data_IF_421654865540
#
_entry.id   IF_421654865540
#
_cell.length_a   1.000
_cell.length_b   1.000
_cell.length_c   1.000
_cell.angle_alpha   90.00
_cell.angle_beta   90.00
_cell.angle_gamma   90.00
#
_symmetry.space_group_name_H-M   'P 1'
#
loop_
_entity.id
_entity.type
_entity.pdbx_description
1 polymer ?
#
# COMPACT_ATOMS: atom_id res chain seq x y z
N UNK A 1 -35.31 -15.74 9.13
CA UNK A 1 -34.32 -15.52 7.90
C UNK A 1 -34.47 -16.25 6.87
N UNK A 2 -35.04 -16.59 5.79
CA UNK A 2 -35.52 -17.59 4.62
C UNK A 2 -34.21 -17.68 4.45
N UNK A 3 -33.14 -18.95 4.01
CA UNK A 3 -32.26 -19.15 3.18
C UNK A 3 -33.26 -19.62 2.13
N UNK A 4 -32.20 -19.22 1.11
CA UNK A 4 -32.95 -19.09 -0.55
C UNK A 4 -32.42 -20.23 -0.89
N UNK A 5 -33.33 -21.29 -2.03
CA UNK A 5 -33.28 -22.46 -2.85
C UNK A 5 -31.53 -22.06 -3.24
N UNK A 6 -31.14 -20.99 -3.93
CA UNK A 6 -30.07 -20.94 -4.70
C UNK A 6 -28.18 -20.94 -3.32
N UNK A 7 -28.93 -20.67 -2.31
CA UNK A 7 -27.87 -20.89 -1.35
C UNK A 7 -27.82 -22.15 -1.04
N UNK A 8 -29.00 -23.22 -0.69
CA UNK A 8 -28.85 -24.19 -0.37
C UNK A 8 -28.00 -25.56 -1.32
N UNK A 9 -28.38 -25.21 -2.66
CA UNK A 9 -27.81 -25.92 -3.63
C UNK A 9 -26.39 -25.78 -4.03
N UNK A 10 -25.40 -24.97 -3.03
CA UNK A 10 -24.30 -25.04 -2.82
C UNK A 10 -24.02 -26.06 -2.11
N UNK A 11 -24.67 -26.47 -1.42
CA UNK A 11 -24.27 -27.50 -0.28
C UNK A 11 -25.28 -28.83 -0.91
N UNK A 12 -24.64 -29.70 -1.53
CA UNK A 12 -24.84 -30.71 -2.48
C UNK A 12 -24.02 -32.02 -2.54
N UNK A 13 -22.43 -31.63 -1.56
CA UNK A 13 -21.83 -32.76 -1.38
C UNK A 13 -21.92 -33.51 -0.10
N UNK A 14 -21.31 -34.83 -0.09
CA UNK A 14 -21.36 -35.58 1.05
C UNK A 14 -20.84 -34.88 2.63
N UNK A 15 -20.08 -34.28 2.34
CA UNK A 15 -19.32 -33.40 3.37
C UNK A 15 -19.89 -32.28 3.66
N UNK A 16 -20.58 -31.57 3.22
CA UNK A 16 -21.80 -30.46 2.96
C UNK A 16 -23.33 -30.87 2.54
N UNK A 17 -24.16 -31.34 2.84
CA UNK A 17 -24.98 -31.70 2.31
C UNK A 17 -26.30 -31.15 3.01
N UNK A 18 -26.99 -30.15 2.16
CA UNK A 18 -28.44 -29.82 2.90
C UNK A 18 -29.67 -30.05 2.09
N UNK A 19 -30.76 -30.22 2.83
CA UNK A 19 -31.36 -30.59 1.78
C UNK A 19 -33.15 -29.62 2.13
N UNK A 20 -33.73 -29.38 1.43
CA UNK A 20 -35.17 -28.96 2.04
C UNK A 20 -36.35 -29.42 2.13
N UNK A 21 -36.82 -29.61 3.81
CA UNK A 21 -38.02 -30.50 3.78
C UNK A 21 -39.28 -29.30 3.86
N UNK A 22 -40.40 -29.35 3.42
CA UNK A 22 -41.75 -27.78 3.75
C UNK A 22 -40.36 -26.62 3.90
N UNK A 23 -41.02 -25.61 4.67
CA UNK A 23 -40.40 -24.57 4.81
C UNK A 23 -38.82 -24.54 5.40
N UNK A 24 -38.12 -25.27 6.05
CA UNK A 24 -37.30 -25.91 6.60
C UNK A 24 -35.85 -25.99 5.57
N UNK A 25 -34.65 -25.84 5.91
CA UNK A 25 -33.37 -26.05 5.40
C UNK A 25 -32.87 -27.07 6.58
N UNK A 26 -32.64 -28.40 6.16
CA UNK A 26 -32.02 -29.01 6.95
C UNK A 26 -30.53 -29.67 6.88
N UNK A 27 -29.53 -29.11 7.73
CA UNK A 27 -28.22 -29.94 7.39
C UNK A 27 -28.06 -31.34 7.70
N UNK A 28 -27.94 -31.84 6.79
CA UNK A 28 -27.92 -33.36 7.16
C UNK A 28 -26.81 -34.06 6.90
N UNK A 29 -25.73 -33.42 6.98
CA UNK A 29 -24.84 -33.74 6.61
C UNK A 29 -23.55 -35.07 7.29
N UNK A 30 -23.73 -34.69 8.68
CA UNK A 30 -23.58 -35.85 10.15
C UNK A 30 -24.42 -36.78 9.81
N UNK A 31 -26.08 -36.77 9.25
CA UNK A 31 -26.89 -37.94 9.31
C UNK A 31 -27.23 -39.03 8.47
N UNK A 32 -26.28 -38.14 7.68
CA UNK A 32 -25.95 -38.62 5.93
C UNK A 32 -25.60 -40.79 6.28
N UNK A 33 -24.50 -40.53 7.46
CA UNK A 33 -24.19 -41.94 7.62
C UNK A 33 -25.31 -42.91 8.55
N UNK A 34 -25.63 -42.13 9.06
CA UNK A 34 -26.43 -42.27 10.37
C UNK A 34 -28.17 -42.93 9.69
N UNK A 35 -28.15 -42.33 8.37
CA UNK A 35 -29.77 -42.69 7.81
C UNK A 35 -30.13 -44.12 7.58
N UNK A 36 -31.10 -44.71 8.23
CA UNK A 36 -32.02 -46.15 7.87
C UNK A 36 -32.00 -46.49 6.56
N UNK A 37 -32.20 -45.94 5.75
CA UNK A 37 -32.24 -45.78 4.25
C UNK A 37 -31.20 -46.04 3.30
N UNK A 38 -30.36 -45.88 4.35
CA UNK A 38 -28.78 -45.53 3.35
C UNK A 38 -28.42 -44.20 2.82
N UNK A 39 -26.91 -43.57 2.66
CA UNK A 39 -26.71 -41.87 2.31
C UNK A 39 -27.12 -42.02 1.05
N UNK A 40 -26.93 -42.74 0.01
CA UNK A 40 -27.61 -42.43 -1.55
C UNK A 40 -28.65 -41.88 -1.33
N UNK A 41 -29.81 -42.58 -0.56
CA UNK A 41 -30.81 -41.85 -0.67
C UNK A 41 -31.44 -40.73 -0.34
N UNK A 42 -30.57 -39.86 0.27
CA UNK A 42 -30.80 -38.22 0.88
C UNK A 42 -29.87 -37.61 0.19
N UNK A 43 -28.51 -38.31 -0.84
CA UNK A 43 -27.79 -37.62 -1.70
C UNK A 43 -28.23 -37.67 -3.06
N UNK A 44 -29.29 -37.75 -3.74
CA UNK A 44 -30.30 -37.90 -4.72
C UNK A 44 -31.02 -36.25 -4.79
N UNK A 45 -31.08 -36.01 -3.32
CA UNK A 45 -31.77 -34.45 -3.13
C UNK A 45 -30.47 -33.40 -2.24
N UNK A 46 -29.32 -33.75 -2.03
CA UNK A 46 -28.40 -32.63 -1.68
C UNK A 46 -28.42 -31.70 -2.28
N UNK A 47 -28.70 -30.34 -2.03
CA UNK A 47 -29.24 -29.04 -2.15
C UNK A 47 -30.39 -29.03 -3.07
N UNK A 48 -31.02 -29.78 -2.94
CA UNK A 48 -32.56 -29.71 -3.67
C UNK A 48 -33.71 -29.61 -2.34
N UNK A 49 -34.85 -29.58 -2.88
CA UNK A 49 -36.10 -29.64 -2.48
C UNK A 49 -36.51 -31.19 -2.25
N UNK A 50 -36.84 -31.76 -1.11
CA UNK A 50 -37.07 -33.22 -1.07
C UNK A 50 -38.76 -32.95 -0.43
N UNK A 51 -39.24 -32.22 -0.21
CA UNK A 51 -40.62 -32.15 0.28
C UNK A 51 -41.12 -33.37 0.44
N UNK A 52 -41.72 -33.78 -1.15
CA UNK A 52 -42.16 -34.40 -1.67
C UNK A 52 -42.05 -35.92 -1.41
N UNK A 53 -41.06 -36.11 -1.72
CA UNK A 53 -39.95 -37.57 -1.22
C UNK A 53 -40.30 -37.72 0.13
N UNK A 54 -40.23 -37.10 1.19
CA UNK A 54 -39.81 -37.13 2.67
C UNK A 54 -40.93 -37.55 2.93
N UNK A 55 -42.10 -36.55 2.66
CA UNK A 55 -43.48 -36.75 3.42
C UNK A 55 -43.94 -38.17 3.06
N UNK A 56 -44.05 -38.66 1.79
CA UNK A 56 -43.78 -40.07 1.01
C UNK A 56 -43.02 -41.16 2.08
N UNK A 57 -42.38 -41.27 2.68
CA UNK A 57 -41.51 -41.94 3.43
C UNK A 57 -41.27 -41.63 4.65
N UNK A 58 -41.41 -40.55 5.50
CA UNK A 58 -41.25 -40.26 6.84
C UNK A 58 -42.55 -39.34 7.16
N UNK A 59 -42.72 -39.86 8.47
CA UNK A 59 -43.35 -38.16 9.24
C UNK A 59 -42.18 -37.24 9.74
N UNK A 60 -42.70 -36.14 9.62
CA UNK A 60 -41.67 -35.01 9.76
C UNK A 60 -41.01 -35.19 11.19
N UNK A 61 -41.62 -35.63 12.02
CA UNK A 61 -41.38 -35.89 13.89
C UNK A 61 -40.33 -36.25 13.78
N UNK A 62 -39.52 -37.07 12.57
CA UNK A 62 -38.60 -37.50 12.97
C UNK A 62 -37.29 -36.91 12.81
N UNK A 63 -37.52 -35.74 12.38
CA UNK A 63 -36.79 -34.38 11.71
C UNK A 63 -36.13 -34.12 13.74
N UNK A 64 -37.43 -33.41 14.24
CA UNK A 64 -36.91 -33.59 15.67
C UNK A 64 -35.89 -34.58 16.34
N UNK A 65 -36.89 -35.91 16.35
CA UNK A 65 -36.12 -36.99 17.19
C UNK A 65 -34.75 -37.09 16.18
N UNK A 66 -34.50 -36.52 15.18
CA UNK A 66 -32.97 -36.72 15.17
C UNK A 66 -31.75 -35.37 15.29
N UNK A 67 -33.00 -34.34 16.04
CA UNK A 67 -32.29 -33.16 15.82
C UNK A 67 -31.83 -31.80 14.84
N UNK A 68 -31.96 -32.82 13.94
CA UNK A 68 -32.11 -31.95 12.40
C UNK A 68 -32.64 -30.74 12.63
N UNK A 69 -33.27 -29.81 12.92
CA UNK A 69 -34.36 -28.79 13.72
C UNK A 69 -33.33 -27.58 13.75
N UNK A 70 -32.26 -27.99 14.67
CA UNK A 70 -31.26 -27.21 15.78
C UNK A 70 -29.69 -26.52 14.93
N UNK A 71 -29.49 -27.61 14.03
CA UNK A 71 -28.41 -27.18 12.93
C UNK A 71 -28.78 -25.49 12.03
N UNK A 72 -30.04 -25.09 11.81
CA UNK A 72 -30.09 -24.26 11.07
C UNK A 72 -29.99 -23.03 11.95
N UNK A 73 -30.40 -23.02 12.93
CA UNK A 73 -29.81 -21.65 13.99
C UNK A 73 -28.38 -21.28 14.65
N UNK A 74 -28.19 -22.37 14.60
CA UNK A 74 -26.19 -22.54 14.61
C UNK A 74 -25.68 -21.70 13.51
N UNK A 75 -25.78 -21.85 12.48
CA UNK A 75 -25.67 -21.19 11.22
C UNK A 75 -25.91 -19.71 11.10
N UNK A 76 -27.13 -19.59 11.11
CA UNK A 76 -27.39 -18.28 10.87
C UNK A 76 -26.93 -17.24 11.78
N UNK A 77 -26.85 -17.65 13.42
CA UNK A 77 -26.31 -16.87 13.80
C UNK A 77 -24.63 -16.69 14.33
N UNK A 78 -24.39 -17.99 13.84
CA UNK A 78 -23.07 -18.24 13.98
C UNK A 78 -21.93 -17.04 12.21
N UNK A 79 -22.96 -17.24 11.52
CA UNK A 79 -22.49 -16.47 10.47
C UNK A 79 -22.86 -14.88 10.35
N UNK A 80 -24.39 -14.66 10.65
CA UNK A 80 -24.57 -12.94 11.43
C UNK A 80 -23.71 -12.24 12.11
N UNK A 81 -23.13 -13.40 13.21
CA UNK A 81 -22.25 -12.36 14.28
C UNK A 81 -20.95 -12.51 13.70
N UNK A 82 -20.09 -13.18 12.47
CA UNK A 82 -19.05 -12.63 11.72
C UNK A 82 -18.89 -11.69 11.10
N UNK A 83 -20.30 -11.49 10.23
CA UNK A 83 -20.58 -10.98 8.74
C UNK A 83 -20.76 -9.28 10.12
N UNK A 84 -20.84 -9.47 11.49
CA UNK A 84 -21.24 -7.93 12.22
C UNK A 84 -19.66 -7.26 12.65
N UNK A 85 -19.24 -8.51 13.08
CA UNK A 85 -17.28 -8.25 13.30
C UNK A 85 -16.93 -8.08 12.20
N UNK A 86 -17.31 -8.47 11.41
CA UNK A 86 -16.56 -8.32 9.41
C UNK A 86 -16.86 -6.81 9.16
N UNK A 87 -18.12 -6.43 9.18
CA UNK A 87 -18.45 -5.07 9.33
C UNK A 87 -18.28 -4.16 10.50
N UNK A 88 -17.88 -4.36 11.56
CA UNK A 88 -17.34 -3.27 13.03
C UNK A 88 -15.27 -2.98 12.16
N UNK A 89 -15.20 -4.21 12.01
CA UNK A 89 -13.37 -4.29 11.58
C UNK A 89 -13.46 -3.22 10.37
N UNK A 90 -14.27 -2.96 9.42
CA UNK A 90 -13.96 -2.70 8.54
C UNK A 90 -14.19 -0.82 8.95
N UNK A 91 -15.51 -0.43 9.89
CA UNK A 91 -15.63 0.89 10.30
C UNK A 91 -14.78 1.37 11.06
N UNK A 92 -14.25 0.39 11.78
CA UNK A 92 -12.83 0.53 12.85
C UNK A 92 -11.74 0.78 12.07
N UNK A 93 -11.29 -0.17 11.26
CA UNK A 93 -10.23 0.90 10.03
C UNK A 93 -10.29 1.87 9.45
N UNK A 94 -11.50 2.02 8.59
CA UNK A 94 -12.15 3.25 8.09
C UNK A 94 -12.17 4.64 9.39
N UNK A 95 -12.25 4.55 10.16
CA UNK A 95 -12.01 5.66 11.38
C UNK A 95 -10.61 6.36 11.86
N UNK A 96 -10.05 4.90 11.74
CA UNK A 96 -8.78 4.93 11.96
C UNK A 96 -7.66 5.60 10.74
N UNK A 97 -7.72 5.10 9.52
CA UNK A 97 -7.57 6.14 8.43
C UNK A 97 -7.98 7.33 8.57
N UNK A 98 -9.15 7.73 8.80
CA UNK A 98 -9.14 8.71 8.63
C UNK A 98 -8.46 9.97 9.68
N UNK A 99 -8.81 9.10 10.92
CA UNK A 99 -7.95 10.04 11.69
C UNK A 99 -6.71 9.99 11.64
N UNK A 100 -5.68 9.29 11.30
CA UNK A 100 -4.34 9.01 11.01
C UNK A 100 -4.31 10.69 9.40
N UNK A 101 -5.01 10.29 8.42
CA UNK A 101 -5.19 11.38 7.53
C UNK A 101 -5.64 12.46 7.93
N UNK A 102 -6.52 12.91 8.97
CA UNK A 102 -6.39 14.06 9.67
C UNK A 102 -4.87 14.54 10.40
N UNK A 103 -4.71 13.42 11.12
CA UNK A 103 -3.31 13.45 11.91
C UNK A 103 -2.46 14.11 11.04
N UNK A 104 -1.70 13.27 9.54
CA UNK A 104 -1.38 14.16 8.66
C UNK A 104 -1.47 15.31 8.25
N UNK A 105 -2.40 15.43 7.89
CA UNK A 105 -3.13 16.98 7.43
C UNK A 105 -2.83 18.03 8.47
N UNK A 106 -2.68 17.62 9.81
CA UNK A 106 -2.63 18.79 10.30
C UNK A 106 -0.43 19.08 10.80
N UNK A 107 -0.32 17.84 10.90
CA UNK A 107 1.27 17.82 10.84
C UNK A 107 1.74 18.68 9.65
N UNK A 108 0.93 18.58 8.79
CA UNK A 108 1.74 19.49 7.46
C UNK A 108 1.52 20.55 7.45
N UNK A 109 -0.13 20.89 8.23
CA UNK A 109 -0.03 22.64 8.39
C UNK A 109 1.30 23.08 9.26
N UNK A 110 1.44 22.11 10.57
CA UNK A 110 1.93 22.59 11.14
C UNK A 110 3.75 22.78 10.70
N UNK A 111 4.14 22.12 9.92
CA UNK A 111 5.04 21.96 9.21
C UNK A 111 5.41 23.14 8.46
N UNK A 112 4.14 23.50 7.84
CA UNK A 112 4.13 24.55 6.97
C UNK A 112 4.06 25.77 7.72
N UNK A 113 3.89 26.22 9.07
CA UNK A 113 3.66 27.03 10.01
C UNK A 113 5.08 27.54 10.59
N UNK A 114 5.72 26.46 10.49
CA UNK A 114 6.98 26.28 10.85
C UNK A 114 7.97 26.83 9.85
N UNK A 115 8.09 26.47 8.84
CA UNK A 115 9.18 26.74 7.80
C UNK A 115 8.41 28.25 7.30
N UNK A 116 7.01 28.91 7.36
CA UNK A 116 6.55 30.41 7.46
C UNK A 116 7.12 31.50 8.66
N UNK A 117 7.33 30.58 9.82
CA UNK A 117 7.79 31.54 11.14
C UNK A 117 9.55 31.34 10.25
N UNK A 118 10.32 30.42 10.33
CA UNK A 118 11.56 30.39 10.24
C UNK A 118 11.70 31.18 8.77
N UNK A 119 10.79 31.11 7.79
CA UNK A 119 11.19 31.90 6.55
C UNK A 119 11.15 33.67 6.86
N UNK A 120 10.22 33.92 8.39
CA UNK A 120 9.86 35.33 8.35
C UNK A 120 11.09 35.56 9.56
N UNK A 121 11.69 34.98 10.18
CA UNK A 121 12.59 35.39 10.94
C UNK A 121 14.18 35.38 10.19
N UNK A 122 14.60 34.59 9.49
CA UNK A 122 15.36 35.14 8.20
C UNK A 122 15.09 35.98 7.94
N UNK A 123 14.32 36.29 7.11
CA UNK A 123 13.78 37.61 7.05
C UNK A 123 13.90 39.31 7.65
N UNK A 124 14.05 38.97 8.53
CA UNK A 124 13.81 39.68 9.72
C UNK A 124 15.28 39.83 10.03
N UNK A 125 16.08 38.71 10.46
CA UNK A 125 17.63 38.25 10.67
C UNK A 125 18.37 39.73 9.38
N UNK A 126 17.84 39.07 7.58
CA UNK A 126 18.67 39.69 6.90
C UNK A 126 18.26 41.32 6.83
N UNK A 127 17.28 42.01 7.55
CA UNK A 127 17.13 43.26 8.26
C UNK A 127 17.25 43.96 8.74
N UNK A 128 18.48 43.25 9.73
CA UNK A 128 18.34 43.68 11.27
C UNK A 128 20.35 43.55 11.23
N UNK A 129 21.27 42.56 10.00
CA UNK A 129 21.94 42.56 9.73
C UNK A 129 22.35 42.33 8.05
N UNK A 130 22.34 43.65 7.41
CA UNK A 130 22.27 43.15 6.25
C UNK A 130 23.78 42.45 5.45
N UNK A 131 23.78 41.16 4.97
CA UNK A 131 24.74 40.00 5.16
C UNK A 131 25.98 40.64 4.12
N UNK A 132 26.39 41.14 3.88
CA UNK A 132 27.55 41.09 3.25
C UNK A 132 27.17 40.04 1.89
N UNK A 133 26.71 41.11 0.98
CA UNK A 133 26.83 40.20 -0.24
C UNK A 133 27.46 38.59 -0.23
N UNK A 134 26.38 37.47 -0.48
CA UNK A 134 27.24 36.31 -0.41
C UNK A 134 27.96 36.27 -2.15
N UNK A 135 29.52 36.47 -1.36
CA UNK A 135 30.44 36.44 -2.06
C UNK A 135 30.74 35.15 -2.70
N UNK A 136 30.39 35.26 -3.87
CA UNK A 136 30.47 34.33 -5.59
C UNK A 136 32.12 34.07 -5.00
N UNK A 137 32.43 32.73 -4.26
CA UNK A 137 33.17 32.41 -3.96
C UNK A 137 33.63 31.46 -5.54
N UNK A 138 34.40 31.84 -6.08
CA UNK A 138 35.40 32.13 -7.45
C UNK A 138 36.11 30.50 -7.28
N UNK A 139 35.92 29.39 -7.70
CA UNK A 139 36.98 28.27 -7.76
C UNK A 139 37.41 28.40 -8.77
N UNK A 140 39.02 28.11 -8.60
CA UNK A 140 39.86 28.11 -9.25
C UNK A 140 39.62 26.55 -10.61
N UNK A 141 40.20 26.58 -11.19
CA UNK A 141 40.14 25.36 -12.05
C UNK A 141 41.13 23.87 -11.53
N UNK A 142 42.18 24.49 -10.91
CA UNK A 142 43.16 24.31 -10.07
C UNK A 142 42.74 23.28 -8.81
N UNK A 143 41.73 23.78 -8.24
CA UNK A 143 41.07 23.40 -6.77
C UNK A 143 40.01 22.25 -7.32
N UNK A 144 39.26 22.68 -8.73
CA UNK A 144 38.62 21.46 -8.99
C UNK A 144 39.34 20.40 -9.43
N UNK A 145 40.53 20.42 -9.89
CA UNK A 145 41.33 19.33 -10.20
C UNK A 145 41.91 18.57 -9.36
N UNK A 146 41.67 19.12 -8.05
CA UNK A 146 42.15 18.16 -6.76
C UNK A 146 40.63 17.28 -6.41
N UNK A 147 40.03 17.46 -6.76
CA UNK A 147 38.49 16.59 -6.36
C UNK A 147 38.44 15.61 -7.36
N UNK A 148 39.17 14.63 -7.48
CA UNK A 148 39.47 13.96 -9.01
C UNK A 148 39.06 12.29 -8.67
N UNK A 149 38.55 11.86 -6.99
CA UNK A 149 38.22 10.80 -7.07
C UNK A 149 37.30 10.38 -6.88
N UNK A 150 36.57 9.10 -6.27
CA UNK A 150 35.05 8.47 -5.99
C UNK A 150 34.63 8.80 -4.50
N UNK A 151 35.33 9.19 -3.53
CA UNK A 151 34.98 9.58 -2.70
C UNK A 151 35.47 11.17 -2.08
N UNK A 152 35.43 11.92 -3.04
CA UNK A 152 35.86 13.73 -3.34
C UNK A 152 36.04 13.66 -5.03
N UNK A 153 34.47 14.26 -5.41
CA UNK A 153 34.28 13.71 -7.08
C UNK A 153 33.78 15.42 -7.24
N UNK A 154 34.13 16.26 -7.62
CA UNK A 154 34.07 17.79 -8.37
C UNK A 154 33.66 17.48 -9.75
N UNK A 155 33.23 18.10 -10.50
CA UNK A 155 32.69 18.27 -12.00
C UNK A 155 32.38 19.87 -12.24
N UNK A 156 32.68 20.31 -13.03
CA UNK A 156 32.33 21.48 -13.78
C UNK A 156 30.68 21.57 -14.68
N UNK A 157 30.12 21.90 -14.58
CA UNK A 157 28.68 21.90 -15.62
C UNK A 157 28.36 23.48 -16.08
N UNK A 158 28.56 24.11 -16.97
CA UNK A 158 28.36 25.76 -17.31
C UNK A 158 29.17 26.23 -16.62
N UNK A 159 28.97 27.09 -15.53
CA UNK A 159 29.78 27.84 -15.03
C UNK A 159 29.81 27.37 -13.38
N UNK A 160 29.22 26.65 -13.04
CA UNK A 160 29.04 25.83 -11.85
C UNK A 160 29.66 24.68 -11.50
N UNK A 161 30.66 25.00 -10.26
CA UNK A 161 31.58 23.54 -9.56
C UNK A 161 30.52 23.30 -8.74
N UNK A 162 30.33 21.93 -9.12
CA UNK A 162 29.27 20.84 -8.72
C UNK A 162 30.37 19.65 -7.57
N UNK A 163 29.90 19.01 -6.33
CA UNK A 163 30.56 18.28 -5.52
C UNK A 163 29.40 17.09 -5.66
N UNK A 164 29.96 16.21 -6.65
CA UNK A 164 28.71 15.12 -7.25
C UNK A 164 29.35 13.88 -6.39
N UNK A 165 30.12 13.38 -5.15
CA UNK A 165 30.54 12.75 -4.58
C UNK A 165 29.44 11.40 -4.23
N UNK A 166 28.30 12.21 -3.25
CA UNK A 166 26.86 11.16 -3.00
C UNK A 166 26.59 11.01 -4.14
N UNK A 167 26.13 11.55 -5.66
CA UNK A 167 24.92 11.15 -5.96
C UNK A 167 26.15 10.08 -7.55
N UNK A 168 27.22 10.07 -7.43
CA UNK A 168 27.50 8.91 -7.99
C UNK A 168 27.27 7.62 -8.48
N UNK A 169 26.79 7.10 -6.68
CA UNK A 169 25.94 5.33 -6.84
C UNK A 169 24.61 5.42 -7.58
N UNK A 170 24.25 6.47 -7.19
CA UNK A 170 22.64 7.09 -7.84
C UNK A 170 22.62 7.40 -9.42
N UNK A 171 23.50 7.70 -9.97
CA UNK A 171 23.55 8.05 -11.28
C UNK A 171 23.26 7.30 -12.18
N UNK A 172 22.23 7.56 -13.42
CA UNK A 172 21.62 6.68 -13.87
C UNK A 172 22.44 5.78 -15.22
N UNK A 173 23.27 7.14 -15.82
CA UNK A 173 24.53 6.62 -16.73
C UNK A 173 25.91 5.77 -16.48
N UNK A 174 25.60 5.62 -14.86
CA UNK A 174 26.34 4.56 -14.18
C UNK A 174 27.71 5.57 -13.34
N UNK A 175 28.46 5.28 -12.18
CA UNK A 175 29.37 5.90 -11.90
C UNK A 175 30.57 6.38 -12.41
N UNK A 176 31.08 5.21 -13.11
CA UNK A 176 32.20 5.56 -14.15
C UNK A 176 31.83 6.66 -15.64
N UNK A 177 30.93 6.71 -16.01
CA UNK A 177 30.53 8.18 -17.09
C UNK A 177 30.59 9.38 -16.16
N UNK A 178 30.55 9.89 -15.15
CA UNK A 178 30.83 10.64 -14.00
C UNK A 178 32.64 11.24 -13.89
N UNK A 179 32.70 9.91 -13.54
CA UNK A 179 34.40 9.52 -13.21
C UNK A 179 35.42 9.75 -14.08
N UNK A 180 34.50 9.75 -15.53
CA UNK A 180 35.47 10.61 -16.70
C UNK A 180 36.25 11.77 -16.31
N UNK A 181 35.52 12.26 -15.90
CA UNK A 181 35.10 14.21 -15.69
C UNK A 181 35.19 14.42 -14.03
N UNK A 182 36.16 13.58 -13.16
CA UNK A 182 35.89 13.85 -11.87
C UNK A 182 37.15 15.32 -11.81
N UNK A 183 36.98 16.00 -11.27
CA UNK A 183 37.91 17.22 -11.55
C UNK A 183 38.39 18.21 -12.88
N UNK A 184 37.27 17.58 -13.60
CA UNK A 184 37.08 18.20 -15.15
C UNK A 184 35.98 19.04 -15.40
N UNK A 185 36.31 20.25 -16.53
CA UNK A 185 34.81 20.45 -16.87
C UNK A 185 34.03 19.23 -17.53
N UNK A 186 32.83 19.21 -17.19
CA UNK A 186 31.86 18.49 -18.42
C UNK A 186 30.49 18.79 -19.06
N UNK A 187 30.96 20.03 -19.42
CA UNK A 187 29.91 21.14 -19.92
C UNK A 187 28.92 20.17 -21.00
N UNK A 188 30.03 20.38 -21.82
CA UNK A 188 29.52 19.57 -23.36
C UNK A 188 28.89 18.11 -23.20
N UNK A 189 29.48 17.12 -22.55
CA UNK A 189 29.24 15.98 -22.47
C UNK A 189 27.74 16.19 -22.00
N UNK A 190 27.82 16.72 -20.68
CA UNK A 190 26.60 16.90 -19.89
C UNK A 190 25.27 17.72 -20.76
N UNK A 191 25.68 18.87 -21.65
CA UNK A 191 24.69 19.60 -22.08
C UNK A 191 24.03 18.79 -23.53
N UNK A 192 25.32 17.30 -24.08
CA UNK A 192 24.30 16.82 -24.93
C UNK A 192 23.95 15.56 -25.06
N UNK A 193 23.91 15.20 -23.55
CA UNK A 193 22.95 13.77 -22.58
C UNK A 193 21.68 14.06 -22.05
N UNK A 194 21.93 15.36 -21.31
CA UNK A 194 21.18 16.03 -20.30
C UNK A 194 20.39 17.72 -20.42
N UNK A 195 19.73 17.80 -20.44
CA UNK A 195 19.35 19.08 -19.53
C UNK A 195 19.26 19.82 -18.65
N UNK A 196 20.00 20.75 -17.99
CA UNK A 196 20.44 21.60 -16.86
C UNK A 196 19.78 21.66 -16.03
N UNK A 197 18.42 21.42 -16.19
CA UNK A 197 17.40 21.35 -14.85
C UNK A 197 17.69 19.89 -14.61
N UNK A 198 18.13 18.73 -14.93
CA UNK A 198 18.07 17.61 -13.98
C UNK A 198 18.71 17.79 -12.24
N UNK A 199 19.75 18.99 -12.69
CA UNK A 199 20.82 18.61 -11.77
C UNK A 199 19.97 19.54 -10.26
N UNK A 200 19.11 20.49 -10.34
CA UNK A 200 18.44 20.73 -9.43
C UNK A 200 17.53 19.77 -8.82
N UNK A 201 16.93 18.68 -9.82
CA UNK A 201 15.70 18.13 -9.59
C UNK A 201 16.51 16.55 -8.74
N UNK A 202 17.30 16.41 -9.52
CA UNK A 202 17.83 14.94 -8.61
C UNK A 202 19.36 15.30 -8.23
N UNK A 203 19.97 16.38 -8.09
CA UNK A 203 21.11 16.71 -7.45
C UNK A 203 20.66 17.63 -6.09
N UNK A 204 20.27 19.00 -6.51
CA UNK A 204 20.14 19.98 -5.36
C UNK A 204 19.22 19.73 -4.32
N UNK A 205 17.69 19.35 -5.02
CA UNK A 205 16.44 19.06 -3.87
C UNK A 205 16.04 18.08 -3.38
N UNK A 206 17.31 16.71 -3.62
CA UNK A 206 17.32 15.37 -2.83
C UNK A 206 19.25 15.87 -2.06
N UNK A 207 19.41 16.45 -2.24
CA UNK A 207 20.72 17.02 -1.67
C UNK A 207 21.97 15.97 -1.57
N UNK A 208 21.89 15.37 -2.47
CA UNK A 208 23.36 14.58 -3.50
C UNK A 208 24.09 15.23 -3.79
N UNK A 209 23.84 16.64 -4.57
CA UNK A 209 24.58 17.07 -4.89
C UNK A 209 24.96 19.01 -4.63
N UNK A 210 26.00 19.19 -4.36
CA UNK A 210 26.34 20.13 -3.53
C UNK A 210 27.23 21.55 -4.38
N UNK A 211 26.92 22.52 -4.28
CA UNK A 211 27.20 24.00 -4.89
C UNK A 211 28.37 23.87 -4.41
N UNK A 212 29.90 24.57 -4.78
CA UNK A 212 30.34 24.53 -4.53
C UNK A 212 31.17 25.85 -4.40
N UNK A 213 30.68 26.73 -5.57
CA UNK A 213 30.61 28.30 -6.20
C UNK A 213 30.65 28.36 -7.36
N UNK A 214 31.13 29.23 -8.30
CA UNK A 214 31.05 29.22 -9.55
C UNK A 214 32.66 29.34 -10.26
N UNK A 215 33.42 28.87 -11.43
CA UNK A 215 34.57 29.37 -12.52
C UNK A 215 34.34 30.43 -13.02
N UNK A 216 34.97 31.46 -13.33
CA UNK A 216 35.16 32.50 -14.39
C UNK A 216 35.69 31.73 -15.72
N UNK A 217 35.31 31.53 -16.76
CA UNK A 217 35.96 31.33 -18.05
C UNK A 217 36.50 32.53 -18.64
#
# INVERSE_FOLDING_TARGET
MSVSAEEVAKHNTDKDCWVIVGDQVLDVTNFLADHPGGKKSIMMFAGKDATEEFDMLHDRKVIKKYGLDEGMMMITMTMMTMMMMMLMIIIMIMMMMMMMMMMMMTMKQLLRSIFAQVRAEVALAHTRYPLAVASTMSVSAEEVAKHNTDKDCWVIVGDQVLDVTNFLADHPGGKKSIMMFAGKDATEEFDMLHDRKVIKKYGLDEGTVVLKGTIKK
#
